data_IF_155071211618
#
_entry.id   IF_155071211618
#
_cell.length_a   1.000
_cell.length_b   1.000
_cell.length_c   1.000
_cell.angle_alpha   90.00
_cell.angle_beta   90.00
_cell.angle_gamma   90.00
#
_symmetry.space_group_name_H-M   'P 1'
#
loop_
_entity.id
_entity.type
_entity.pdbx_description
1 polymer ?
#
# COMPACT_ATOMS: atom_id res chain seq x y z
N UNK A 1 12.03 -5.71 1.30
CA UNK A 1 11.02 -6.04 2.49
C UNK A 1 9.79 -5.01 2.97
N UNK A 2 8.98 -5.41 2.87
CA UNK A 2 7.65 -4.79 2.69
C UNK A 2 6.71 -5.18 3.22
N UNK A 3 5.70 -4.43 3.82
CA UNK A 3 4.58 -4.51 5.18
C UNK A 3 3.31 -3.45 4.67
N UNK A 4 2.19 -3.98 4.79
CA UNK A 4 1.52 -3.49 4.51
C UNK A 4 1.25 -2.33 6.07
N UNK A 5 0.61 -1.23 6.11
CA UNK A 5 -0.16 -0.66 7.30
C UNK A 5 -1.36 0.22 6.70
N UNK A 6 -2.24 0.26 7.70
CA UNK A 6 -3.69 1.15 7.46
C UNK A 6 -3.87 2.45 7.20
N UNK A 7 -4.15 3.36 6.64
CA UNK A 7 -4.06 4.46 6.83
C UNK A 7 -4.69 5.05 8.28
N UNK A 8 -4.15 5.81 9.11
CA UNK A 8 -4.82 6.53 10.33
C UNK A 8 -5.36 8.00 9.54
N UNK A 9 -5.13 8.33 8.90
CA UNK A 9 -5.33 9.81 8.63
C UNK A 9 -6.78 9.52 7.74
N UNK A 10 -7.70 10.59 7.68
CA UNK A 10 -8.97 10.74 6.92
C UNK A 10 -8.22 11.24 5.61
N UNK A 11 -8.65 10.69 4.52
CA UNK A 11 -9.10 10.99 3.13
C UNK A 11 -9.08 12.29 2.63
N UNK A 12 -10.22 13.35 3.70
CA UNK A 12 -10.53 14.28 3.70
C UNK A 12 -9.06 15.92 3.96
N UNK A 13 -8.12 14.98 4.37
CA UNK A 13 -6.72 15.71 3.91
C UNK A 13 -6.05 15.68 2.97
N UNK A 14 -5.53 16.43 1.80
CA UNK A 14 -5.34 16.26 0.00
C UNK A 14 -4.11 16.23 0.92
N UNK A 15 -3.02 15.54 -0.15
CA UNK A 15 -1.73 15.47 -0.57
C UNK A 15 -0.82 14.81 0.61
N UNK A 16 -1.44 14.22 1.99
CA UNK A 16 -0.70 14.15 2.65
C UNK A 16 -1.78 12.69 3.93
N UNK A 17 -0.99 11.82 4.11
CA UNK A 17 -1.59 10.75 4.71
C UNK A 17 -0.62 10.12 5.99
N UNK A 18 -1.47 9.64 6.99
CA UNK A 18 -0.83 9.24 7.97
C UNK A 18 -0.83 7.33 7.79
N UNK A 19 0.06 6.94 8.56
CA UNK A 19 0.00 5.64 8.88
C UNK A 19 0.67 5.76 10.49
N UNK A 20 0.55 4.50 11.34
CA UNK A 20 0.69 4.53 11.99
C UNK A 20 1.43 3.28 12.97
N UNK A 21 2.61 3.07 13.01
CA UNK A 21 3.60 1.79 13.55
C UNK A 21 3.83 1.43 14.63
N UNK A 22 3.12 0.75 15.15
CA UNK A 22 3.29 -0.47 16.25
C UNK A 22 4.44 -1.34 16.15
N UNK A 23 5.56 -1.11 17.27
CA UNK A 23 6.91 -1.60 17.21
C UNK A 23 6.48 -3.07 17.15
N UNK A 24 6.39 -3.93 16.81
CA UNK A 24 6.85 -5.25 17.44
C UNK A 24 8.51 -5.95 17.55
N UNK A 25 8.81 -6.33 18.64
CA UNK A 25 10.10 -6.30 18.75
C UNK A 25 10.34 -8.27 17.46
N UNK A 26 9.36 -8.49 17.44
CA UNK A 26 9.37 -9.99 16.51
C UNK A 26 9.52 -9.70 14.98
N UNK A 27 9.07 -8.45 14.74
CA UNK A 27 8.94 -8.05 13.52
C UNK A 27 10.60 -7.70 13.11
N UNK A 28 10.04 -7.52 11.69
CA UNK A 28 11.92 -7.33 10.72
C UNK A 28 11.87 -5.39 10.31
N UNK A 29 10.25 -5.04 9.88
CA UNK A 29 9.82 -3.91 9.71
C UNK A 29 9.62 -2.46 10.67
N UNK A 30 8.72 -3.04 11.51
CA UNK A 30 8.22 -2.21 12.70
C UNK A 30 9.03 -1.91 13.12
N UNK A 31 10.27 -2.60 13.96
CA UNK A 31 11.53 -1.89 14.61
C UNK A 31 12.66 -0.79 13.78
N UNK A 32 12.68 -1.56 12.15
CA UNK A 32 13.79 -0.73 11.32
C UNK A 32 12.94 0.51 11.41
N UNK A 33 11.48 0.75 11.06
CA UNK A 33 11.08 2.37 11.08
C UNK A 33 11.37 3.28 12.36
N UNK A 34 10.70 2.52 13.42
CA UNK A 34 11.11 3.16 14.82
C UNK A 34 12.69 3.58 14.78
N UNK A 35 13.54 3.25 14.06
CA UNK A 35 15.20 2.90 14.14
C UNK A 35 15.26 4.07 13.33
N UNK A 36 14.79 4.08 12.00
CA UNK A 36 16.15 4.71 11.02
C UNK A 36 14.67 5.96 10.28
N UNK A 37 13.50 5.50 10.14
CA UNK A 37 12.63 6.56 9.57
C UNK A 37 12.34 8.39 10.60
N UNK A 38 12.85 9.14 9.37
CA UNK A 38 13.04 10.56 10.55
C UNK A 38 12.52 11.38 9.16
N UNK A 39 11.70 12.86 9.56
CA UNK A 39 11.52 13.47 8.53
C UNK A 39 12.46 13.13 7.85
N UNK A 40 11.64 13.67 6.31
CA UNK A 40 12.92 13.65 5.28
C UNK A 40 13.29 12.75 4.75
N UNK A 41 13.10 11.38 5.35
CA UNK A 41 13.47 9.62 5.05
C UNK A 41 12.31 9.48 3.48
N UNK A 42 12.71 9.17 2.61
CA UNK A 42 11.73 8.74 1.28
C UNK A 42 11.33 7.36 1.51
N UNK A 43 10.29 6.76 1.21
CA UNK A 43 9.99 5.36 1.11
C UNK A 43 9.46 4.91 0.07
N UNK A 44 9.55 3.90 -0.11
CA UNK A 44 8.67 3.62 -1.90
C UNK A 44 7.32 3.26 -0.99
N UNK A 45 6.47 2.98 -1.71
CA UNK A 45 5.17 2.38 -1.23
C UNK A 45 4.33 2.25 -2.28
N UNK A 46 3.14 1.29 -2.30
CA UNK A 46 2.20 0.75 -3.55
C UNK A 46 0.81 1.41 -2.29
N UNK A 47 0.01 1.13 -3.53
CA UNK A 47 -1.46 1.89 -2.84
C UNK A 47 -1.62 3.39 -3.01
N UNK A 48 -2.62 3.76 -2.17
CA UNK A 48 -3.56 3.48 -0.92
C UNK A 48 -4.83 2.51 -1.69
N UNK A 49 -4.70 0.98 -0.84
CA UNK A 49 -6.05 -0.07 -1.34
C UNK A 49 -6.25 -0.90 -0.38
N UNK A 50 -7.40 -1.09 -0.60
CA UNK A 50 -8.57 -2.48 -0.01
C UNK A 50 -10.08 -2.11 0.50
N UNK A 51 -10.58 -2.57 1.14
CA UNK A 51 -12.15 -2.30 1.40
C UNK A 51 -12.54 -2.01 2.67
N UNK A 52 -11.78 -2.15 3.96
CA UNK A 52 -11.72 -1.81 5.03
C UNK A 52 -12.13 -0.16 4.82
N UNK A 53 -13.19 0.33 4.35
CA UNK A 53 -13.40 1.48 4.54
C UNK A 53 -15.03 1.78 4.77
N UNK A 54 -15.25 2.85 5.36
CA UNK A 54 -16.73 3.81 5.10
C UNK A 54 -17.10 3.80 3.68
N UNK A 55 -18.92 3.50 3.50
CA UNK A 55 -19.21 3.51 2.20
C UNK A 55 -19.59 5.31 2.27
N UNK A 56 -19.68 5.56 0.83
CA UNK A 56 -19.84 6.88 0.62
C UNK A 56 -21.11 7.77 0.86
N UNK A 57 -22.08 7.24 0.84
CA UNK A 57 -23.94 7.20 0.94
C UNK A 57 -24.14 7.52 1.84
N UNK A 58 -23.76 6.85 3.16
CA UNK A 58 -24.81 6.77 4.23
C UNK A 58 -24.36 7.76 5.40
N UNK A 59 -24.36 8.75 5.06
CA UNK A 59 -24.39 9.88 6.75
C UNK A 59 -25.36 9.75 7.54
N UNK A 60 -26.07 8.84 7.50
CA UNK A 60 -27.06 8.51 8.91
C UNK A 60 -26.56 6.89 9.41
N UNK A 61 -26.06 6.83 9.02
CA UNK A 61 -25.47 5.20 9.80
C UNK A 61 -24.94 5.17 11.12
N UNK A 62 -25.60 4.06 11.21
CA UNK A 62 -25.35 3.80 13.00
C UNK A 62 -23.94 2.73 12.75
N UNK A 63 -23.11 2.96 13.85
CA UNK A 63 -21.59 2.31 13.15
C UNK A 63 -21.08 2.01 15.45
N UNK A 64 -20.96 0.71 14.78
CA UNK A 64 -20.28 -0.05 16.33
C UNK A 64 -18.59 -0.31 15.83
N UNK A 65 -17.21 0.30 15.91
CA UNK A 65 -16.57 0.42 16.19
C UNK A 65 -15.65 -0.57 16.86
N UNK A 66 -15.01 -2.19 17.17
CA UNK A 66 -14.54 -2.62 17.60
C UNK A 66 -12.74 -2.75 17.57
N UNK A 67 -12.22 -2.02 18.64
CA UNK A 67 -10.97 -1.86 17.92
C UNK A 67 -9.76 -2.70 18.83
N UNK A 68 -8.32 -3.12 18.68
CA UNK A 68 -7.78 -3.75 19.21
C UNK A 68 -6.21 -3.74 19.77
N UNK A 69 -5.53 -3.21 20.14
CA UNK A 69 -3.89 -2.55 19.34
C UNK A 69 -3.95 -1.59 18.73
N UNK A 70 -3.05 -1.96 17.98
CA UNK A 70 -2.92 -1.46 16.49
C UNK A 70 -3.98 -0.95 15.88
N UNK A 71 -4.85 -2.07 15.92
CA UNK A 71 -6.52 -1.70 14.97
C UNK A 71 -7.09 -0.98 14.76
N UNK A 72 -6.87 -0.28 15.92
CA UNK A 72 -7.60 1.11 15.98
C UNK A 72 -6.97 1.82 14.49
N UNK A 73 -6.17 1.86 14.11
CA UNK A 73 -5.50 2.77 13.33
C UNK A 73 -6.66 3.02 11.72
N UNK A 74 -6.91 1.98 11.17
CA UNK A 74 -7.97 2.23 9.93
C UNK A 74 -9.34 2.86 10.57
N UNK A 75 -9.99 2.54 12.23
CA UNK A 75 -10.77 2.65 13.01
C UNK A 75 -10.53 4.70 12.90
N UNK A 76 -9.43 5.21 13.27
CA UNK A 76 -9.40 6.33 13.56
C UNK A 76 -9.31 6.71 11.90
N UNK A 77 -9.05 6.74 11.16
CA UNK A 77 -9.17 6.85 10.00
C UNK A 77 -10.49 7.10 9.40
N UNK A 78 -11.62 6.29 9.99
CA UNK A 78 -12.92 6.19 9.51
C UNK A 78 -13.23 7.25 10.75
N UNK A 79 -13.36 7.45 12.56
CA UNK A 79 -13.50 8.59 13.16
C UNK A 79 -13.27 9.58 12.94
N UNK A 80 -12.01 10.05 12.03
CA UNK A 80 -11.56 11.38 11.96
C UNK A 80 -12.38 11.95 10.76
N UNK A 81 -12.58 10.98 9.57
CA UNK A 81 -13.62 11.22 8.29
C UNK A 81 -15.04 11.49 8.87
N UNK A 82 -15.57 11.03 9.84
CA UNK A 82 -16.80 11.29 10.41
C UNK A 82 -16.91 12.44 10.64
N UNK A 83 -15.72 12.76 11.60
CA UNK A 83 -15.80 13.59 12.43
C UNK A 83 -15.61 15.02 11.39
N UNK A 84 -14.80 14.93 10.07
CA UNK A 84 -14.39 15.97 9.32
C UNK A 84 -15.44 16.33 8.49
N UNK A 85 -16.69 15.19 7.84
CA UNK A 85 -17.60 15.65 7.16
C UNK A 85 -19.09 15.67 8.11
N UNK A 86 -19.92 16.88 7.21
CA UNK A 86 -21.20 17.23 7.62
C UNK A 86 -21.92 15.68 7.99
N UNK A 87 -22.65 15.00 9.07
CA UNK A 87 -23.41 14.10 8.66
C UNK A 87 -24.42 13.89 10.09
N UNK A 88 -25.06 13.02 10.46
CA UNK A 88 -25.89 12.50 11.84
C UNK A 88 -25.26 11.34 11.94
N UNK A 89 -24.70 10.80 11.40
CA UNK A 89 -24.23 9.47 12.16
C UNK A 89 -23.78 9.21 13.32
N UNK A 90 -24.59 7.89 14.20
CA UNK A 90 -24.13 7.83 15.35
C UNK A 90 -23.11 6.78 15.75
N UNK A 91 -21.78 7.39 15.64
CA UNK A 91 -20.91 6.19 16.38
C UNK A 91 -20.66 5.70 17.79
N UNK A 92 -20.35 4.34 17.86
CA UNK A 92 -19.93 3.86 19.07
C UNK A 92 -18.83 3.16 18.88
N UNK A 93 -17.13 3.52 19.54
CA UNK A 93 -16.25 3.07 19.42
C UNK A 93 -15.52 2.15 20.63
N UNK A 94 -15.67 1.06 20.67
CA UNK A 94 -14.96 -0.13 21.67
C UNK A 94 -13.56 -0.22 21.47
N UNK A 95 -12.89 -0.09 22.02
CA UNK A 95 -11.20 0.07 22.26
C UNK A 95 -10.73 -0.39 23.26
N UNK A 96 -10.05 -2.04 22.63
CA UNK A 96 -9.31 -2.63 24.12
C UNK A 96 -8.19 -2.26 23.89
N UNK A 97 -6.91 -2.25 24.76
CA UNK A 97 -5.59 -2.10 25.15
C UNK A 97 -5.47 -3.12 26.19
N UNK A 98 -4.07 -3.73 26.19
CA UNK A 98 -3.09 -4.50 27.08
C UNK A 98 -2.83 -3.72 28.37
N UNK A 99 -2.11 -2.67 28.02
CA UNK A 99 -1.82 -2.17 29.06
C UNK A 99 -2.61 -0.18 29.35
N UNK A 100 -2.33 0.23 30.30
CA UNK A 100 -3.32 2.24 30.31
C UNK A 100 -2.52 2.60 29.15
N UNK A 101 -1.64 2.65 29.36
CA UNK A 101 -0.61 3.46 27.92
C UNK A 101 -0.50 2.90 26.29
N UNK A 102 -1.33 1.92 26.74
CA UNK A 102 -1.30 1.28 25.23
C UNK A 102 -2.05 1.78 24.22
N UNK A 103 -3.13 3.12 24.96
CA UNK A 103 -4.17 3.49 23.78
C UNK A 103 -3.71 4.49 22.80
N UNK A 104 -3.68 3.88 21.51
CA UNK A 104 -3.05 5.04 20.59
C UNK A 104 -3.88 5.95 20.76
N UNK A 105 -3.62 6.92 20.28
CA UNK A 105 -4.94 8.37 20.01
C UNK A 105 -6.18 8.62 20.91
N UNK A 106 -5.91 8.19 21.86
CA UNK A 106 -6.58 8.39 23.14
C UNK A 106 -6.58 10.18 23.33
N UNK A 107 -5.59 11.06 23.42
CA UNK A 107 -5.97 12.34 23.58
C UNK A 107 -6.81 13.08 22.66
N UNK A 108 -6.71 12.73 20.96
CA UNK A 108 -7.46 12.88 20.15
C UNK A 108 -8.71 12.44 20.01
N UNK A 109 -9.28 11.23 20.59
CA UNK A 109 -10.45 10.29 20.47
C UNK A 109 -10.75 11.06 22.09
N UNK A 110 -10.93 10.99 23.49
CA UNK A 110 -11.31 12.05 24.14
C UNK A 110 -11.26 13.52 23.22
N UNK A 111 -10.85 14.13 22.69
CA UNK A 111 -11.20 15.44 22.15
C UNK A 111 -12.56 15.26 21.33
N UNK A 112 -12.44 14.45 20.31
CA UNK A 112 -13.43 14.27 19.32
C UNK A 112 -14.91 13.92 19.93
N UNK A 113 -14.87 12.75 21.28
CA UNK A 113 -15.71 12.24 22.01
C UNK A 113 -16.04 13.68 22.82
N UNK A 114 -15.85 14.35 22.78
CA UNK A 114 -15.57 15.98 23.56
C UNK A 114 -16.72 16.67 23.00
N UNK A 115 -16.15 17.43 21.71
CA UNK A 115 -16.69 18.23 20.92
C UNK A 115 -18.03 17.55 19.78
N UNK A 116 -17.71 16.47 19.64
CA UNK A 116 -18.39 15.79 18.48
C UNK A 116 -19.63 14.98 18.73
N UNK A 117 -20.89 15.29 19.37
CA UNK A 117 -22.00 14.09 20.28
C UNK A 117 -22.21 12.97 19.36
N UNK A 118 -21.88 12.85 18.26
CA UNK A 118 -22.05 11.65 17.11
C UNK A 118 -21.47 10.32 17.53
N UNK A 119 -20.04 11.01 18.76
CA UNK A 119 -19.05 9.89 18.54
C UNK A 119 -19.25 9.89 20.24
N UNK A 120 -19.00 8.25 20.70
CA UNK A 120 -19.02 8.00 22.35
C UNK A 120 -18.01 6.89 22.12
N UNK A 121 -17.00 6.64 22.71
CA UNK A 121 -15.60 6.27 22.90
C UNK A 121 -15.27 5.36 23.97
N UNK A 122 -15.73 4.00 24.24
CA UNK A 122 -15.42 2.59 25.61
C UNK A 122 -13.80 2.56 25.81
N UNK A 123 -13.23 2.77 26.28
CA UNK A 123 -12.19 2.23 26.71
C UNK A 123 -11.94 0.56 27.69
N UNK A 124 -11.91 -1.02 27.35
CA UNK A 124 -11.83 -1.63 28.10
C UNK A 124 -10.04 -2.24 28.05
N UNK A 125 -9.95 -2.50 29.49
CA UNK A 125 -8.08 -2.86 29.63
C UNK A 125 -8.24 -4.27 30.11
N UNK A 126 -6.90 -4.77 29.82
CA UNK A 126 -6.99 -6.19 29.93
C UNK A 126 -7.06 -6.56 31.52
N UNK A 127 -7.22 -7.68 31.59
CA UNK A 127 -6.87 -8.13 33.39
C UNK A 127 -6.02 -8.36 34.12
N UNK A 128 -4.81 -8.05 32.64
CA UNK A 128 -3.83 -8.12 33.66
C UNK A 128 -3.02 -7.28 34.40
N UNK A 129 -3.69 -6.01 34.60
CA UNK A 129 -2.66 -4.86 34.14
C UNK A 129 -3.94 -3.43 34.71
N UNK A 130 -5.14 -4.02 35.20
CA UNK A 130 -5.65 -2.82 35.60
C UNK A 130 -4.82 -1.73 36.95
N UNK A 131 -4.86 -0.21 36.83
CA UNK A 131 -4.48 0.73 37.29
C UNK A 131 -5.44 0.86 38.23
N UNK A 132 -5.02 1.46 39.90
CA UNK A 132 -5.84 1.82 40.86
C UNK A 132 -6.43 2.68 39.79
N UNK A 133 -7.56 3.27 40.21
CA UNK A 133 -8.34 4.94 39.69
C UNK A 133 -9.05 4.45 38.27
N UNK A 134 -8.85 3.06 37.64
CA UNK A 134 -9.55 2.90 36.03
C UNK A 134 -11.22 2.67 36.13
N UNK A 135 -11.56 3.91 35.42
CA UNK A 135 -12.83 3.64 35.54
C UNK A 135 -13.43 2.86 34.37
N UNK A 136 -12.97 2.86 33.38
CA UNK A 136 -13.46 2.19 31.82
C UNK A 136 -13.45 0.44 32.23
N UNK A 137 -13.68 -0.02 31.47
CA UNK A 137 -14.37 -1.82 31.28
C UNK A 137 -13.27 -2.48 31.58
N UNK A 138 -13.25 -3.76 32.23
CA UNK A 138 -12.32 -4.52 32.42
C UNK A 138 -12.47 -5.93 31.55
N UNK A 139 -11.18 -6.10 31.36
CA UNK A 139 -10.98 -8.01 30.43
C UNK A 139 -11.17 -7.96 29.48
N UNK A 140 -11.62 -9.20 28.68
CA UNK A 140 -11.79 -9.61 27.18
C UNK A 140 -12.89 -8.81 26.56
N UNK A 141 -13.32 -9.05 25.30
CA UNK A 141 -14.52 -8.33 24.38
C UNK A 141 -15.58 -9.61 25.12
N UNK A 142 -16.56 -9.19 25.67
CA UNK A 142 -18.23 -10.05 26.17
C UNK A 142 -20.06 -9.19 25.45
N UNK A 143 -20.12 -10.27 25.67
CA UNK A 143 -21.42 -9.66 25.07
C UNK A 143 -22.21 -8.48 26.09
N UNK A 144 -21.98 -8.83 27.65
CA UNK A 144 -22.15 -7.46 28.84
C UNK A 144 -21.57 -6.30 28.34
N UNK A 145 -20.29 -6.66 28.00
CA UNK A 145 -19.92 -5.20 27.18
C UNK A 145 -20.52 -4.50 26.45
N UNK A 146 -21.00 -5.94 25.02
CA UNK A 146 -21.53 -5.22 23.80
C UNK A 146 -22.81 -4.82 24.33
N UNK A 147 -23.79 -5.34 25.26
CA UNK A 147 -25.19 -4.84 25.68
C UNK A 147 -24.81 -3.52 26.41
N UNK A 148 -24.03 -3.07 26.95
CA UNK A 148 -23.71 -1.61 28.01
C UNK A 148 -23.49 -1.00 26.83
N UNK A 149 -22.46 -0.74 25.88
CA UNK A 149 -21.67 0.14 25.08
C UNK A 149 -22.88 0.45 23.93
N UNK A 150 -23.33 -0.59 23.53
CA UNK A 150 -24.27 -0.55 22.12
C UNK A 150 -25.29 -1.43 21.79
N UNK A 151 -26.82 -1.20 23.24
CA UNK A 151 -27.84 -2.47 23.43
C UNK A 151 -28.06 -2.23 21.71
N UNK A 152 -28.33 -1.40 20.83
CA UNK A 152 -28.63 -1.62 19.58
C UNK A 152 -27.62 -1.88 18.71
N UNK A 153 -26.54 -2.57 18.93
CA UNK A 153 -26.04 -3.24 18.31
C UNK A 153 -26.38 -3.56 16.56
N UNK A 154 -27.13 -4.63 17.13
CA UNK A 154 -27.97 -5.50 15.73
C UNK A 154 -28.18 -4.66 14.84
N UNK A 155 -28.93 -2.85 15.03
CA UNK A 155 -28.92 -2.17 14.20
C UNK A 155 -28.05 -1.50 13.31
N UNK A 156 -26.56 -1.65 13.74
CA UNK A 156 -25.55 -0.90 13.54
C UNK A 156 -24.78 -1.72 12.47
N UNK A 157 -23.86 -0.90 11.92
CA UNK A 157 -22.93 -1.34 11.01
C UNK A 157 -21.55 -1.47 11.73
N UNK A 158 -20.77 -2.92 11.95
CA UNK A 158 -20.07 -3.02 12.67
C UNK A 158 -18.93 -3.20 11.82
N UNK A 159 -17.74 -2.27 12.42
CA UNK A 159 -16.32 -2.48 11.99
C UNK A 159 -15.14 -3.17 12.70
N UNK A 160 -14.20 -4.07 12.93
CA UNK A 160 -13.99 -4.62 13.74
C UNK A 160 -12.64 -4.80 13.06
N UNK A 161 -11.36 -4.59 14.62
CA UNK A 161 -10.15 -4.48 13.63
C UNK A 161 -8.89 -5.13 14.73
N UNK A 162 -8.49 -5.82 14.78
CA UNK A 162 -7.30 -6.42 16.11
C UNK A 162 -6.86 -7.47 15.51
N UNK A 163 -5.75 -8.52 16.93
CA UNK A 163 -5.34 -9.43 16.90
C UNK A 163 -6.83 -10.59 16.85
N UNK A 164 -6.15 -11.52 15.73
CA UNK A 164 -7.17 -12.79 15.35
C UNK A 164 -7.93 -13.52 16.75
N UNK A 165 -7.59 -13.56 18.00
CA UNK A 165 -8.43 -14.60 19.06
C UNK A 165 -9.55 -12.87 19.23
N UNK A 166 -9.05 -11.89 19.00
CA UNK A 166 -10.09 -10.77 19.18
C UNK A 166 -11.23 -10.82 18.43
N UNK A 167 -10.32 -10.80 17.00
CA UNK A 167 -11.51 -11.31 15.78
C UNK A 167 -12.52 -11.99 16.29
N UNK A 168 -11.83 -13.34 16.17
CA UNK A 168 -12.63 -14.37 16.12
C UNK A 168 -13.77 -14.43 17.58
N UNK A 169 -13.70 -13.87 18.54
CA UNK A 169 -14.51 -13.82 19.79
C UNK A 169 -15.40 -12.73 19.18
N UNK A 170 -15.24 -11.29 18.46
CA UNK A 170 -16.07 -10.31 17.96
C UNK A 170 -16.97 -11.04 17.41
N UNK A 171 -16.68 -12.24 16.63
CA UNK A 171 -17.56 -12.69 14.86
C UNK A 171 -18.85 -13.33 15.91
N UNK A 172 -18.23 -14.00 17.17
CA UNK A 172 -18.88 -15.07 18.19
C UNK A 172 -20.11 -14.27 18.50
N UNK A 173 -19.84 -13.44 19.19
CA UNK A 173 -20.53 -12.27 20.49
C UNK A 173 -21.55 -11.56 19.66
N UNK A 174 -21.08 -11.31 18.11
CA UNK A 174 -22.11 -10.45 17.56
C UNK A 174 -23.14 -11.00 16.66
N UNK A 175 -22.93 -12.29 16.97
CA UNK A 175 -24.34 -13.50 16.31
C UNK A 175 -24.58 -13.77 17.64
N UNK A 176 -24.68 -13.68 18.51
CA UNK A 176 -25.35 -13.77 19.98
C UNK A 176 -26.21 -12.54 19.95
N UNK A 177 -25.82 -11.53 19.97
CA UNK A 177 -26.32 -10.50 20.29
C UNK A 177 -27.20 -9.83 19.19
N UNK A 178 -26.92 -10.67 17.84
CA UNK A 178 -28.35 -10.64 16.68
C UNK A 178 -27.64 -9.91 15.64
N UNK A 179 -26.42 -9.09 15.50
CA UNK A 179 -26.12 -8.59 14.38
C UNK A 179 -25.80 -9.46 12.68
N UNK A 180 -26.55 -9.35 11.61
CA UNK A 180 -26.39 -9.49 11.01
C UNK A 180 -25.44 -9.73 10.28
N UNK A 181 -24.94 -10.71 9.30
CA UNK A 181 -23.83 -10.86 9.04
C UNK A 181 -23.24 -9.83 7.67
N UNK A 182 -24.07 -9.10 7.14
CA UNK A 182 -23.85 -8.49 5.76
C UNK A 182 -23.46 -7.47 6.80
N UNK A 183 -24.08 -7.45 7.87
CA UNK A 183 -23.38 -5.78 8.48
C UNK A 183 -21.92 -5.99 9.50
N UNK A 184 -21.42 -6.61 9.45
CA UNK A 184 -19.96 -7.22 9.96
C UNK A 184 -18.95 -6.90 9.27
N UNK A 185 -17.93 -6.30 9.41
CA UNK A 185 -16.65 -5.75 8.70
C UNK A 185 -15.40 -6.19 9.43
N UNK A 186 -14.30 -7.16 8.88
CA UNK A 186 -13.38 -6.93 9.53
C UNK A 186 -11.96 -7.39 8.97
N UNK A 187 -10.92 -6.51 10.01
CA UNK A 187 -9.15 -6.20 9.32
C UNK A 187 -8.57 -7.35 9.98
N UNK A 188 -7.73 -7.97 9.34
CA UNK A 188 -6.98 -8.67 10.01
C UNK A 188 -5.48 -8.24 9.46
N UNK A 189 -4.62 -8.00 10.78
CA UNK A 189 -3.59 -7.60 10.42
C UNK A 189 -2.57 -8.43 11.04
N UNK A 190 -2.79 -9.45 11.20
CA UNK A 190 -2.17 -11.03 11.49
C UNK A 190 -3.86 -11.84 11.31
N UNK A 191 -3.61 -12.23 9.54
CA UNK A 191 -4.78 -12.75 8.71
C UNK A 191 -4.28 -14.13 8.41
N UNK A 192 -4.66 -15.02 7.89
CA UNK A 192 -4.91 -15.77 7.26
C UNK A 192 -5.19 -15.63 5.87
N UNK A 193 -4.89 -16.44 4.79
CA UNK A 193 -5.00 -17.03 3.66
C UNK A 193 -6.22 -15.87 2.73
N UNK A 194 -7.81 -16.13 3.51
CA UNK A 194 -8.68 -15.52 3.11
C UNK A 194 -9.30 -14.22 2.40
N UNK A 195 -8.53 -13.50 3.76
CA UNK A 195 -8.68 -12.35 4.21
C UNK A 195 -7.62 -11.20 2.85
N UNK A 196 -6.15 -11.72 3.13
CA UNK A 196 -5.56 -11.45 2.32
C UNK A 196 -5.80 -11.82 0.55
N UNK A 197 -6.89 -12.57 0.27
CA UNK A 197 -6.78 -12.53 -1.42
C UNK A 197 -8.17 -11.72 -1.67
N UNK A 198 -9.04 -11.85 -0.80
CA UNK A 198 -10.13 -10.46 -1.19
C UNK A 198 -9.51 -9.34 -1.70
N UNK A 199 -8.54 -8.89 -0.18
CA UNK A 199 -7.81 -7.45 -0.80
C UNK A 199 -6.41 -7.45 -1.64
N UNK A 200 -6.10 -8.88 -2.36
CA UNK A 200 -5.40 -8.51 -3.03
C UNK A 200 -6.44 -8.59 -4.51
N UNK A 201 -7.38 -8.93 -4.55
CA UNK A 201 -8.24 -8.78 -5.63
C UNK A 201 -8.68 -7.08 -5.82
N UNK A 202 -9.06 -6.64 -5.07
CA UNK A 202 -9.23 -5.39 -4.69
C UNK A 202 -8.34 -4.32 -5.07
N UNK A 203 -6.80 -4.63 -4.49
CA UNK A 203 -5.49 -3.91 -4.56
C UNK A 203 -5.46 -3.68 -6.39
N UNK A 204 -5.57 -5.09 -7.01
CA UNK A 204 -5.71 -5.24 -8.63
C UNK A 204 -6.20 -4.04 -9.32
N UNK A 205 -7.38 -4.21 -8.66
CA UNK A 205 -8.61 -3.03 -8.86
C UNK A 205 -8.24 -1.61 -8.96
N UNK A 206 -7.96 -1.48 -7.60
CA UNK A 206 -7.74 -0.06 -7.43
C UNK A 206 -6.19 0.27 -8.18
N UNK A 207 -5.27 -0.21 -8.51
CA UNK A 207 -4.02 -0.09 -9.06
C UNK A 207 -4.59 0.35 -10.46
N UNK A 208 -5.73 -0.28 -11.24
CA UNK A 208 -6.09 0.06 -12.76
C UNK A 208 -6.72 1.17 -12.56
N UNK A 209 -7.52 1.43 -11.66
CA UNK A 209 -8.29 2.59 -11.17
C UNK A 209 -7.27 3.99 -11.04
N UNK A 210 -6.50 3.57 -10.55
CA UNK A 210 -5.49 4.47 -10.05
C UNK A 210 -4.63 4.88 -11.33
N UNK A 211 -4.17 4.11 -12.56
CA UNK A 211 -3.88 3.81 -13.56
C UNK A 211 -4.59 4.96 -14.40
N UNK A 212 -5.84 4.46 -14.21
CA UNK A 212 -6.99 5.30 -15.21
C UNK A 212 -7.05 6.94 -14.78
N UNK A 213 -7.23 7.34 -13.44
CA UNK A 213 -7.21 8.77 -12.72
C UNK A 213 -5.67 8.96 -12.81
N UNK A 214 -4.58 8.85 -12.68
CA UNK A 214 -3.42 9.25 -13.31
C UNK A 214 -3.59 10.01 -14.83
N UNK A 215 -3.69 8.54 -15.64
CA UNK A 215 -3.74 9.52 -16.71
C UNK A 215 -4.91 10.30 -17.12
N UNK A 216 -6.29 10.47 -16.63
CA UNK A 216 -6.93 11.39 -16.36
C UNK A 216 -6.31 12.86 -15.97
N UNK A 217 -5.92 12.81 -14.90
CA UNK A 217 -5.01 13.75 -14.16
C UNK A 217 -4.13 14.54 -15.23
N UNK A 218 -3.25 13.65 -15.65
CA UNK A 218 -2.50 13.74 -17.12
C UNK A 218 -2.77 14.83 -18.18
N UNK A 219 -4.21 14.15 -18.31
CA UNK A 219 -4.33 14.88 -19.57
C UNK A 219 -5.39 16.35 -19.09
N UNK A 220 -6.13 16.37 -17.80
CA UNK A 220 -6.50 17.29 -17.44
C UNK A 220 -5.47 18.54 -17.46
N UNK A 221 -4.53 18.55 -16.83
CA UNK A 221 -3.14 18.82 -16.79
C UNK A 221 -2.99 19.88 -17.77
N UNK A 222 -2.33 18.74 -19.35
CA UNK A 222 -1.89 19.30 -20.38
C UNK A 222 -3.28 19.96 -20.61
N UNK A 223 -4.50 19.76 -21.04
CA UNK A 223 -5.41 20.15 -21.36
C UNK A 223 -5.49 21.95 -20.72
N UNK A 224 -5.60 22.12 -19.52
CA UNK A 224 -5.52 23.23 -18.55
C UNK A 224 -4.16 23.91 -19.34
N UNK A 225 -3.08 23.52 -19.54
CA UNK A 225 -1.43 23.87 -20.05
C UNK A 225 -1.99 24.64 -21.37
N UNK A 226 -2.48 24.02 -22.05
CA UNK A 226 -2.76 23.96 -23.44
C UNK A 226 -3.56 25.39 -23.96
N UNK A 227 -4.80 25.12 -22.91
CA UNK A 227 -6.23 25.86 -22.78
C UNK A 227 -5.84 27.46 -22.06
N UNK A 228 -4.46 27.51 -21.68
CA UNK A 228 -3.91 28.53 -20.99
C UNK A 228 -3.77 30.09 -21.93
N UNK A 229 -4.62 30.69 -22.43
CA UNK A 229 -4.00 32.09 -23.22
C UNK A 229 -2.74 32.31 -22.97
N UNK A 230 -2.40 32.65 -23.76
CA UNK A 230 -0.37 33.42 -23.48
C UNK A 230 -1.05 34.72 -23.20
N UNK A 231 -1.13 34.86 -21.86
CA UNK A 231 -1.74 36.17 -21.48
C UNK A 231 -0.92 36.18 -20.15
N UNK A 232 0.27 36.59 -19.46
CA UNK A 232 0.98 37.32 -18.74
C UNK A 232 1.94 37.78 -19.67
N UNK A 233 1.27 39.37 -20.24
CA UNK A 233 2.08 40.18 -21.21
C UNK A 233 3.14 40.56 -20.42
N UNK A 234 4.43 39.50 -21.04
CA UNK A 234 5.37 40.18 -21.44
C UNK A 234 5.84 41.00 -22.06
N UNK A 235 6.21 42.50 -21.85
CA UNK A 235 6.41 43.73 -22.25
C UNK A 235 7.10 43.28 -23.64
N UNK A 236 6.50 43.89 -25.10
CA UNK A 236 7.31 43.31 -25.93
C UNK A 236 8.17 45.00 -25.71
N UNK A 237 9.67 44.81 -25.84
CA UNK A 237 10.56 45.92 -25.88
C UNK A 237 10.30 46.26 -27.25
N UNK A 238 9.76 47.64 -27.52
CA UNK A 238 9.69 48.33 -28.69
C UNK A 238 11.42 48.75 -29.22
N UNK A 239 11.86 47.82 -30.24
CA UNK A 239 12.97 47.45 -30.93
C UNK A 239 13.03 49.04 -31.73
N UNK A 240 14.09 50.13 -31.36
CA UNK A 240 14.55 50.85 -32.68
C UNK A 240 15.20 49.67 -33.69
N UNK A 241 15.35 50.40 -34.97
CA UNK A 241 15.26 50.07 -35.98
C UNK A 241 16.79 49.39 -36.08
N UNK A 242 17.73 49.86 -35.84
CA UNK A 242 18.90 48.90 -34.67
C UNK A 242 19.50 47.61 -33.84
N UNK A 243 17.84 47.45 -33.57
CA UNK A 243 17.92 45.79 -32.26
C UNK A 243 19.01 45.59 -31.41
N UNK A 244 19.49 46.98 -30.72
CA UNK A 244 20.32 46.92 -29.65
C UNK A 244 19.65 47.78 -28.42
N UNK A 245 19.15 47.39 -27.36
CA UNK A 245 19.13 47.82 -25.74
C UNK A 245 20.31 47.81 -25.27
N UNK A 246 20.48 49.32 -24.95
CA UNK A 246 21.73 49.74 -24.10
C UNK A 246 21.65 48.83 -22.78
N UNK A 247 22.40 48.48 -22.14
CA UNK A 247 22.50 47.72 -20.56
C UNK A 247 22.98 48.68 -20.01
N UNK A 248 22.27 49.12 -18.93
CA UNK A 248 22.86 49.98 -17.74
C UNK A 248 22.91 48.92 -16.59
N UNK A 249 24.09 48.31 -16.33
CA UNK A 249 24.17 47.74 -15.44
C UNK A 249 25.75 47.72 -14.87
N UNK A 250 25.71 47.58 -13.78
CA UNK A 250 27.71 47.54 -13.03
C UNK A 250 28.24 46.73 -13.65
N UNK A 251 29.68 47.35 -14.24
CA UNK A 251 30.49 47.02 -15.06
C UNK A 251 30.94 44.72 -14.26
N UNK A 252 30.73 44.01 -14.96
CA UNK A 252 31.07 43.12 -14.61
C UNK A 252 32.92 42.51 -14.80
N UNK A 253 33.44 41.85 -14.21
CA UNK A 253 34.79 41.37 -14.09
C UNK A 253 34.47 39.63 -14.77
N UNK A 254 35.40 40.06 -15.91
CA UNK A 254 35.69 38.76 -16.98
C UNK A 254 36.65 38.21 -16.11
N UNK A 255 36.57 36.91 -15.98
CA UNK A 255 37.57 35.57 -16.18
C UNK A 255 38.01 35.23 -17.31
N UNK A 256 39.20 34.70 -17.70
CA UNK A 256 39.77 34.69 -18.67
C UNK A 256 39.40 33.29 -19.36
N UNK A 257 39.14 32.59 -20.52
CA UNK A 257 38.38 31.87 -21.27
C UNK A 257 39.30 30.65 -21.50
N UNK A 258 40.92 30.72 -21.69
CA UNK A 258 41.67 29.91 -22.02
C UNK A 258 42.28 29.28 -20.66
N UNK A 259 41.48 28.43 -19.81
CA UNK A 259 41.73 27.48 -18.44
C UNK A 259 40.68 25.89 -19.07
N UNK A 260 41.64 25.25 -19.19
CA UNK A 260 41.03 24.03 -19.98
C UNK A 260 40.96 23.42 -18.54
N UNK A 261 39.14 22.80 -18.70
CA UNK A 261 38.95 22.08 -17.36
C UNK A 261 38.46 20.31 -18.23
N UNK A 262 38.11 19.37 -17.34
CA UNK A 262 38.65 18.46 -18.00
C UNK A 262 37.17 17.38 -18.24
N UNK A 263 37.41 16.79 -19.26
CA UNK A 263 36.46 16.55 -20.24
C UNK A 263 35.95 15.27 -19.72
N UNK A 264 34.41 15.21 -20.12
CA UNK A 264 33.44 13.95 -19.72
C UNK A 264 33.87 12.94 -21.04
N UNK A 265 33.87 11.85 -20.38
CA UNK A 265 33.06 10.68 -21.98
C UNK A 265 31.78 10.52 -22.11
N UNK A 266 31.84 10.50 -23.03
CA UNK A 266 30.31 10.43 -24.18
C UNK A 266 29.88 9.34 -24.38
N UNK A 267 28.91 8.98 -24.62
CA UNK A 267 28.17 7.44 -25.36
C UNK A 267 26.77 7.41 -24.29
N UNK A 268 25.87 7.51 -24.91
CA UNK A 268 24.85 7.21 -24.75
C UNK A 268 23.71 6.68 -26.47
N UNK A 269 23.62 5.51 -27.31
CA UNK A 269 22.87 5.03 -28.09
C UNK A 269 21.04 5.42 -27.73
N UNK A 270 20.85 6.09 -28.89
CA UNK A 270 19.36 5.77 -28.65
C UNK A 270 18.90 4.72 -29.49
N UNK A 271 17.62 4.47 -28.66
CA UNK A 271 16.83 3.39 -29.00
C UNK A 271 15.56 3.24 -29.17
N UNK A 272 15.14 3.65 -30.44
CA UNK A 272 13.15 3.72 -30.35
C UNK A 272 12.75 2.39 -30.84
N UNK A 273 11.94 2.07 -30.51
CA UNK A 273 11.19 0.81 -29.94
C UNK A 273 11.11 0.07 -31.32
N UNK A 274 11.89 -0.83 -31.54
CA UNK A 274 11.31 -1.74 -32.67
C UNK A 274 11.18 -3.32 -31.98
N UNK A 275 9.98 -3.71 -32.27
CA UNK A 275 9.23 -5.44 -32.10
C UNK A 275 9.86 -6.00 -32.75
N UNK A 276 10.95 -6.86 -32.53
CA UNK A 276 11.43 -7.91 -33.03
C UNK A 276 11.38 -9.47 -32.36
N UNK A 277 11.00 -10.35 -32.75
CA UNK A 277 10.51 -11.34 -31.57
C UNK A 277 12.20 -12.14 -31.89
N UNK A 278 12.87 -11.88 -31.02
CA UNK A 278 14.17 -12.68 -30.96
C UNK A 278 14.07 -13.92 -30.36
N UNK A 279 14.93 -14.81 -31.23
CA UNK A 279 15.35 -16.18 -30.43
C UNK A 279 16.42 -16.50 -29.58
N UNK A 280 15.83 -17.08 -28.49
CA UNK A 280 16.41 -17.45 -27.27
C UNK A 280 17.91 -17.96 -27.02
N UNK A 281 18.05 -18.61 -28.41
CA UNK A 281 19.13 -19.33 -28.68
C UNK A 281 20.58 -18.51 -29.10
N UNK A 282 20.10 -17.46 -29.19
CA UNK A 282 21.26 -16.19 -29.29
C UNK A 282 21.56 -16.14 -28.41
N UNK A 283 21.11 -15.60 -27.06
CA UNK A 283 21.65 -14.79 -26.01
C UNK A 283 22.94 -15.36 -25.38
N UNK A 284 23.49 -14.16 -24.23
CA UNK A 284 24.88 -14.92 -23.68
C UNK A 284 24.33 -15.18 -22.28
N UNK A 285 24.82 -16.85 -22.46
CA UNK A 285 24.61 -17.56 -21.89
C UNK A 285 25.83 -17.36 -20.09
N UNK A 286 25.22 -17.53 -19.40
CA UNK A 286 25.85 -17.14 -17.75
C UNK A 286 25.60 -18.52 -16.29
N UNK A 287 26.59 -17.96 -15.69
CA UNK A 287 26.42 -19.26 -14.89
C UNK A 287 26.86 -21.02 -14.99
N UNK A 288 25.82 -21.75 -13.46
CA UNK A 288 26.43 -23.32 -13.97
C UNK A 288 25.05 -23.98 -13.64
N UNK A 289 25.14 -25.18 -14.20
CA UNK A 289 23.59 -26.18 -13.78
C UNK A 289 23.45 -26.51 -15.36
N UNK A 290 22.20 -27.49 -15.16
CA UNK A 290 21.84 -28.25 -16.29
C UNK A 290 20.96 -28.11 -16.96
N UNK A 291 20.05 -27.19 -16.80
CA UNK A 291 19.44 -26.52 -17.34
C UNK A 291 19.45 -25.00 -17.98
N UNK A 292 18.98 -24.29 -18.65
CA UNK A 292 18.86 -23.12 -19.29
C UNK A 292 17.38 -22.45 -19.08
N UNK A 293 17.55 -21.07 -18.10
CA UNK A 293 16.73 -20.46 -18.36
C UNK A 293 16.93 -19.26 -19.03
N UNK A 294 16.04 -18.63 -20.40
CA UNK A 294 16.09 -17.56 -21.07
C UNK A 294 15.05 -16.23 -20.49
N UNK A 295 15.79 -15.41 -20.52
CA UNK A 295 15.11 -14.10 -19.70
C UNK A 295 14.63 -13.29 -21.12
N UNK A 296 13.56 -13.10 -21.80
CA UNK A 296 13.49 -12.86 -23.57
C UNK A 296 13.63 -10.94 -23.35
N UNK A 297 13.08 -10.74 -22.25
CA UNK A 297 13.18 -9.22 -22.26
C UNK A 297 14.73 -8.24 -21.95
N UNK A 298 14.97 -8.73 -21.54
CA UNK A 298 16.89 -8.83 -21.01
C UNK A 298 17.56 -9.32 -21.91
N UNK A 299 17.33 -10.15 -22.82
CA UNK A 299 18.29 -11.25 -23.62
C UNK A 299 19.44 -11.81 -23.13
N UNK A 300 19.24 -12.58 -21.79
CA UNK A 300 20.29 -12.87 -21.24
C UNK A 300 19.78 -14.50 -21.22
N UNK A 301 20.77 -15.24 -21.61
CA UNK A 301 20.07 -16.90 -20.90
C UNK A 301 21.25 -17.57 -18.86
N UNK A 302 20.72 -17.89 -18.09
CA UNK A 302 20.98 -18.24 -17.23
C UNK A 302 21.19 -19.48 -16.70
N UNK A 303 22.20 -20.40 -16.59
CA UNK A 303 22.20 -22.11 -16.34
C UNK A 303 21.95 -22.14 -14.88
N UNK A 304 20.97 -23.17 -14.70
CA UNK A 304 20.43 -23.37 -13.29
C UNK A 304 20.20 -24.62 -12.83
N UNK A 305 20.03 -24.88 -11.29
CA UNK A 305 19.43 -26.25 -11.17
C UNK A 305 18.45 -26.15 -10.97
N UNK A 306 17.91 -27.83 -11.11
CA UNK A 306 16.43 -28.06 -11.29
C UNK A 306 15.95 -27.52 -9.61
N UNK A 307 16.47 -27.80 -8.34
CA UNK A 307 16.43 -27.39 -7.05
C UNK A 307 16.37 -25.89 -7.04
N UNK A 308 16.42 -24.73 -7.84
CA UNK A 308 16.74 -23.31 -7.87
C UNK A 308 15.58 -22.81 -7.90
N UNK A 309 14.94 -22.12 -6.97
CA UNK A 309 13.49 -21.16 -6.95
C UNK A 309 14.12 -19.65 -8.54
N UNK A 310 13.14 -20.00 -9.52
CA UNK A 310 13.40 -19.36 -10.66
C UNK A 310 13.60 -17.71 -10.28
N UNK A 311 13.06 -17.01 -9.15
CA UNK A 311 12.66 -16.01 -8.65
C UNK A 311 14.79 -15.06 -7.93
N UNK A 312 15.15 -16.41 -7.61
CA UNK A 312 16.29 -16.01 -7.48
C UNK A 312 17.47 -16.06 -8.10
N UNK A 313 17.01 -17.38 -9.07
CA UNK A 313 18.17 -17.24 -10.42
C UNK A 313 17.94 -15.36 -10.93
N UNK A 314 16.81 -15.33 -10.85
CA UNK A 314 16.59 -13.69 -11.83
C UNK A 314 17.10 -13.02 -11.21
N UNK A 315 17.05 -12.98 -9.34
CA UNK A 315 17.64 -11.81 -9.17
C UNK A 315 19.26 -11.69 -9.24
N UNK A 316 19.81 -12.84 -8.93
CA UNK A 316 21.45 -12.93 -9.11
C UNK A 316 21.58 -12.88 -10.76
N UNK A 317 21.06 -12.97 -11.94
CA UNK A 317 21.34 -12.35 -12.62
C UNK A 317 20.93 -11.10 -13.23
N UNK A 318 20.56 -10.26 -12.48
CA UNK A 318 20.09 -8.82 -12.30
C UNK A 318 18.42 -8.50 -13.12
N UNK A 319 18.01 -9.78 -13.14
CA UNK A 319 16.52 -9.33 -14.02
C UNK A 319 15.15 -8.95 -13.02
N UNK A 320 14.55 -7.99 -13.30
CA UNK A 320 13.58 -7.33 -12.42
C UNK A 320 12.61 -7.92 -12.08
N UNK A 321 12.33 -8.88 -11.28
CA UNK A 321 10.85 -9.48 -11.64
C UNK A 321 10.12 -9.09 -9.72
N UNK A 322 9.23 -8.43 -10.10
CA UNK A 322 8.45 -7.91 -8.94
C UNK A 322 8.35 -8.76 -8.07
N UNK A 323 8.15 -8.83 -6.53
CA UNK A 323 8.12 -9.73 -5.56
C UNK A 323 8.41 -9.47 -4.53
N UNK A 324 6.74 -9.83 -3.44
CA UNK A 324 6.92 -9.60 -2.21
C UNK A 324 6.18 -10.52 -1.50
N UNK A 325 5.62 -11.54 -1.69
CA UNK A 325 5.72 -12.49 -0.54
C UNK A 325 6.74 -13.63 -0.68
N UNK A 326 7.62 -13.35 -1.41
CA UNK A 326 8.04 -15.23 -2.32
C UNK A 326 8.13 -16.66 -1.91
N UNK A 327 6.72 -16.55 -1.47
CA UNK A 327 6.16 -17.93 -1.48
C UNK A 327 5.09 -18.48 -1.72
N UNK A 328 4.87 -17.82 -3.29
CA UNK A 328 3.53 -17.73 -3.56
C UNK A 328 1.95 -17.85 -3.29
N UNK A 329 2.07 -16.32 -2.62
CA UNK A 329 0.56 -16.32 -2.13
C UNK A 329 0.45 -15.42 -2.68
N UNK A 330 0.85 -14.12 -3.03
CA UNK A 330 0.74 -12.86 -3.78
C UNK A 330 0.71 -12.63 -5.17
N UNK A 331 1.13 -13.72 -6.05
CA UNK A 331 1.00 -13.68 -7.30
C UNK A 331 1.93 -12.30 -8.07
N UNK A 332 2.35 -11.50 -7.20
CA UNK A 332 3.26 -10.21 -7.37
C UNK A 332 4.29 -10.25 -8.54
N UNK A 333 4.91 -11.66 -8.66
CA UNK A 333 6.05 -11.99 -9.35
C UNK A 333 5.41 -12.80 -10.87
N UNK A 334 4.35 -12.93 -10.77
CA UNK A 334 3.09 -13.59 -11.94
C UNK A 334 3.97 -13.14 -13.19
N UNK A 335 5.15 -14.28 -14.30
CA UNK A 335 5.07 -14.08 -15.19
C UNK A 335 4.90 -15.06 -15.91
N UNK A 336 4.88 -14.60 -17.16
CA UNK A 336 4.12 -15.17 -18.59
C UNK A 336 5.33 -16.07 -18.74
N UNK A 337 5.07 -17.63 -18.69
CA UNK A 337 5.76 -18.48 -19.27
C UNK A 337 5.74 -18.93 -20.68
N UNK A 338 6.77 -18.83 -21.78
CA UNK A 338 6.45 -18.78 -23.29
C UNK A 338 6.99 -20.31 -23.69
N UNK A 339 8.01 -20.72 -22.98
CA UNK A 339 8.19 -22.28 -22.95
C UNK A 339 8.84 -23.50 -21.74
N UNK A 340 8.44 -24.57 -21.91
CA UNK A 340 9.44 -25.29 -21.25
C UNK A 340 8.27 -26.10 -19.65
N UNK A 341 8.46 -26.39 -18.82
CA UNK A 341 8.53 -26.92 -17.61
C UNK A 341 8.24 -26.30 -16.40
N UNK A 342 7.56 -26.19 -15.34
CA UNK A 342 8.03 -25.67 -13.77
C UNK A 342 7.19 -26.95 -13.19
N UNK A 343 7.85 -26.93 -12.40
CA UNK A 343 7.01 -27.34 -10.96
C UNK A 343 6.92 -26.11 -9.87
N UNK A 344 5.38 -25.82 -9.48
CA UNK A 344 4.89 -24.65 -9.01
C UNK A 344 4.58 -25.22 -7.77
N UNK A 345 5.00 -24.90 -6.77
CA UNK A 345 4.36 -24.96 -5.42
C UNK A 345 3.73 -23.72 -4.71
N UNK A 346 2.79 -23.39 -5.51
CA UNK A 346 2.36 -21.84 -5.35
C UNK A 346 0.95 -22.17 -3.99
N UNK A 347 0.84 -21.18 -3.19
CA UNK A 347 -0.05 -20.93 -2.07
C UNK A 347 -1.03 -19.71 -2.60
N UNK A 348 -1.87 -20.09 -3.75
CA UNK A 348 -3.12 -19.78 -4.61
C UNK A 348 -2.86 -18.28 -4.82
N UNK A 349 -1.68 -18.11 -4.88
CA UNK A 349 -1.04 -16.54 -5.77
C UNK A 349 -1.79 -16.41 -7.07
N UNK A 350 -1.76 -17.41 -7.53
CA UNK A 350 -1.99 -17.81 -8.79
C UNK A 350 -3.42 -18.31 -8.89
N UNK A 351 -4.17 -18.26 -10.34
CA UNK A 351 -5.18 -19.14 -10.24
C UNK A 351 -5.11 -19.97 -11.60
N UNK A 352 -6.28 -20.93 -11.40
CA UNK A 352 -5.93 -21.64 -12.80
C UNK A 352 -6.06 -21.53 -13.88
N UNK A 353 -6.76 -20.60 -14.63
CA UNK A 353 -7.37 -19.64 -15.75
C UNK A 353 -5.65 -19.10 -16.48
N UNK A 354 -4.91 -18.57 -15.52
CA UNK A 354 -4.17 -18.15 -15.52
C UNK A 354 -2.80 -18.79 -15.75
N UNK A 355 -2.51 -19.59 -15.30
CA UNK A 355 -1.93 -20.80 -15.02
C UNK A 355 -2.02 -21.70 -16.79
N UNK A 356 -3.56 -21.78 -17.35
CA UNK A 356 -4.13 -22.35 -18.56
C UNK A 356 -3.46 -21.18 -19.50
N UNK A 357 -3.67 -20.11 -19.49
CA UNK A 357 -2.91 -19.14 -19.74
C UNK A 357 -1.51 -18.71 -19.84
N UNK A 358 -0.77 -19.92 -19.81
CA UNK A 358 0.90 -19.87 -19.44
C UNK A 358 1.99 -18.93 -18.81
N UNK A 359 0.84 -18.69 -17.63
CA UNK A 359 1.43 -17.66 -16.39
C UNK A 359 1.74 -18.42 -15.39
N UNK A 360 2.79 -17.81 -14.54
CA UNK A 360 3.43 -18.68 -13.34
C UNK A 360 3.91 -17.68 -12.12
N UNK A 361 4.47 -18.46 -11.23
CA UNK A 361 5.04 -17.68 -9.82
C UNK A 361 6.55 -18.42 -10.06
N UNK A 362 7.49 -17.21 -10.31
CA UNK A 362 9.14 -17.75 -10.46
C UNK A 362 9.50 -17.98 -8.49
N UNK A 363 8.43 -16.81 -7.43
CA UNK A 363 9.22 -17.12 -6.44
C UNK A 363 8.53 -18.47 -5.67
N UNK A 364 8.07 -19.35 -6.07
CA UNK A 364 7.79 -20.81 -5.71
C UNK A 364 7.98 -21.65 -6.56
N UNK A 365 8.70 -21.69 -7.72
CA UNK A 365 8.53 -22.43 -8.70
C UNK A 365 9.95 -23.22 -9.18
N UNK A 366 10.05 -24.11 -9.34
CA UNK A 366 11.75 -24.53 -10.24
C UNK A 366 11.54 -25.09 -11.68
N UNK A 367 12.63 -24.89 -12.30
CA UNK A 367 12.58 -25.45 -13.42
C UNK A 367 12.68 -27.06 -14.06
N UNK A 368 11.72 -27.95 -14.83
CA UNK A 368 11.66 -29.41 -14.85
C UNK A 368 12.83 -29.73 -16.14
N UNK A 369 12.46 -28.67 -17.46
CA UNK A 369 12.91 -28.21 -18.39
C UNK A 369 13.52 -27.36 -18.70
N UNK A 370 14.28 -26.91 -19.35
CA UNK A 370 14.85 -25.48 -20.31
C UNK A 370 13.69 -24.33 -20.52
N UNK A 371 13.89 -23.18 -19.77
CA UNK A 371 12.47 -22.65 -19.43
C UNK A 371 12.49 -20.85 -20.29
N UNK A 372 11.75 -20.37 -20.98
CA UNK A 372 11.97 -19.38 -21.85
C UNK A 372 10.48 -18.50 -20.72
N UNK A 373 10.91 -17.22 -20.47
CA UNK A 373 10.24 -16.47 -19.84
C UNK A 373 9.94 -14.88 -20.30
N UNK A 374 9.27 -14.35 -20.19
CA UNK A 374 8.99 -12.73 -20.53
C UNK A 374 9.33 -12.30 -19.54
N UNK A 375 10.53 -11.72 -18.55
CA UNK A 375 11.17 -11.31 -18.44
C UNK A 375 12.25 -10.59 -18.67
#
# INVERSE_FOLDING_TARGET
>A
MDRSYSLSSSPTKPWTFDITVKCDPTGQVSPWVHQNVKPGTVLDMLGPVGAFHLPDADRRARYLFLAAGAGITPIMSMVRTIHSLPGQADVVVLYHGAAAGDFAFHQELAYIASVDSRVKVFYSLGDRSKPEGWEGLTGRLTAAMLDEVAPDANGRQVYACGPEGYLNTATELLKKVGVDDTSIYMEFFSGDRQTLLEYQAELAFAVDIAEEIAEEIADSAEDYYESQPTAFGLYEPGYDADGTLQATGLPLETVDPDVPGPEAPDGSPDVGPQAGSSDASSFDTVGTGSLTLSFMRTGINVRIDPSEHILEVAQRAGVRIGANCKEGMCGSCKVVKLSGEVDMNHQGGIRAREIEAGKFLPCCSTARTDLVIDA
#
